data_IF_409799578104
#
_entry.id   IF_409799578104
#
_cell.length_a   1.000
_cell.length_b   1.000
_cell.length_c   1.000
_cell.angle_alpha   90.00
_cell.angle_beta   90.00
_cell.angle_gamma   90.00
#
_symmetry.space_group_name_H-M   'P 1'
#
loop_
_entity.id
_entity.type
_entity.pdbx_description
1 polymer ?
#
# COMPACT_ATOMS: atom_id res chain seq x y z
N UNK A 1 10.00 12.62 20.02
CA UNK A 1 9.68 11.42 21.38
C UNK A 1 11.15 10.71 20.75
N UNK A 2 12.01 10.63 21.99
CA UNK A 2 13.33 10.01 22.00
C UNK A 2 13.11 8.37 21.92
N UNK A 3 13.20 7.82 21.00
CA UNK A 3 13.58 6.33 20.90
C UNK A 3 14.48 6.17 21.41
N UNK A 4 14.88 5.97 22.51
CA UNK A 4 16.15 5.26 23.33
C UNK A 4 16.29 3.41 22.48
N UNK A 5 16.90 2.98 21.57
CA UNK A 5 17.54 2.07 21.22
C UNK A 5 18.13 1.37 22.83
N UNK A 6 17.76 0.25 23.37
CA UNK A 6 18.57 -0.11 23.71
C UNK A 6 19.20 -1.52 23.26
N UNK A 7 20.72 -1.02 22.60
CA UNK A 7 20.77 -2.45 22.57
C UNK A 7 21.97 -3.57 23.79
N UNK A 8 21.21 -4.69 23.92
CA UNK A 8 22.23 -5.27 25.01
C UNK A 8 22.88 -6.50 24.42
N UNK A 9 24.31 -5.91 24.58
CA UNK A 9 25.45 -7.61 24.20
C UNK A 9 25.18 -8.42 25.08
N UNK A 10 24.99 -9.76 24.80
CA UNK A 10 24.82 -11.10 26.13
C UNK A 10 25.54 -12.03 24.95
N UNK A 11 26.64 -12.97 25.83
CA UNK A 11 27.40 -13.40 25.12
C UNK A 11 27.81 -13.44 23.90
N UNK A 12 28.32 -12.55 23.29
CA UNK A 12 28.49 -12.51 21.71
C UNK A 12 27.25 -12.26 20.81
N UNK A 13 26.70 -11.44 21.62
CA UNK A 13 24.83 -11.75 20.75
C UNK A 13 24.14 -10.38 21.25
N UNK A 14 23.77 -9.41 20.34
CA UNK A 14 23.16 -8.09 20.60
C UNK A 14 21.69 -8.49 20.65
N UNK A 15 20.74 -7.97 21.83
CA UNK A 15 19.82 -7.90 21.22
C UNK A 15 19.11 -6.61 21.29
N UNK A 16 18.07 -6.07 20.31
CA UNK A 16 17.75 -4.60 20.09
C UNK A 16 16.20 -4.78 19.76
N UNK A 17 15.78 -4.05 19.57
CA UNK A 17 14.11 -3.64 19.14
C UNK A 17 14.03 -4.73 17.40
N UNK A 18 12.92 -5.23 16.92
CA UNK A 18 12.46 -5.48 15.99
C UNK A 18 13.30 -4.53 14.91
N UNK A 19 13.13 -5.18 13.87
CA UNK A 19 13.42 -3.86 12.69
C UNK A 19 12.35 -3.18 12.11
N UNK A 20 11.66 -2.06 11.84
CA UNK A 20 10.93 -1.65 11.18
C UNK A 20 11.57 -1.15 9.54
N UNK A 21 10.48 -1.63 9.11
CA UNK A 21 11.02 -1.64 7.33
C UNK A 21 10.04 -0.64 7.14
N UNK A 22 10.37 0.68 6.71
CA UNK A 22 9.30 1.99 6.49
C UNK A 22 9.18 2.00 5.02
N UNK A 23 9.52 0.89 4.24
CA UNK A 23 9.19 1.41 2.67
C UNK A 23 9.53 -0.13 2.42
N UNK A 24 8.03 -0.89 2.23
CA UNK A 24 7.28 -1.95 1.87
C UNK A 24 6.59 -1.78 0.37
N UNK A 25 5.95 -2.77 -0.55
CA UNK A 25 5.22 -2.81 -1.39
C UNK A 25 4.51 -4.47 -1.08
N UNK A 26 4.16 -5.03 -0.11
CA UNK A 26 3.79 -6.07 0.45
C UNK A 26 1.79 -5.82 0.12
N UNK A 27 1.77 -4.82 -0.23
CA UNK A 27 0.04 -4.51 -0.66
C UNK A 27 -1.01 -5.53 -1.13
N UNK A 28 -0.46 -5.90 -1.94
CA UNK A 28 -1.28 -7.06 -2.94
C UNK A 28 -0.78 -8.51 -1.61
N UNK A 29 0.63 -8.17 -1.74
CA UNK A 29 1.19 -10.23 -1.19
C UNK A 29 0.71 -10.57 -0.08
N UNK A 30 0.46 -9.75 0.74
CA UNK A 30 0.12 -10.05 2.07
C UNK A 30 -1.23 -10.77 1.88
N UNK A 31 -2.06 -10.45 1.14
CA UNK A 31 -3.32 -11.43 1.10
C UNK A 31 -3.81 -12.05 1.12
N UNK A 32 -1.86 -13.31 0.21
CA UNK A 32 -1.98 -14.52 0.41
C UNK A 32 -1.09 -15.16 0.70
N UNK A 33 -0.15 -14.53 1.09
CA UNK A 33 1.45 -14.64 2.03
C UNK A 33 1.36 -13.67 3.05
N UNK A 34 0.71 -14.15 4.05
CA UNK A 34 1.12 -13.64 5.18
C UNK A 34 1.94 -13.76 6.21
N UNK A 35 3.15 -14.33 5.52
CA UNK A 35 4.77 -14.33 5.92
C UNK A 35 5.74 -13.35 5.95
N UNK A 36 5.47 -12.21 4.97
CA UNK A 36 5.61 -10.96 4.56
C UNK A 36 7.25 -11.18 4.29
N UNK A 37 7.29 -12.15 3.23
CA UNK A 37 8.99 -12.69 2.96
C UNK A 37 9.29 -12.18 1.51
N UNK A 38 10.35 -11.70 1.98
CA UNK A 38 11.83 -12.49 2.83
C UNK A 38 11.92 -11.26 4.16
N UNK A 39 11.31 -10.23 4.31
CA UNK A 39 11.68 -9.14 5.29
C UNK A 39 11.21 -9.72 6.55
N UNK A 40 10.29 -10.85 7.06
CA UNK A 40 10.36 -11.35 8.58
C UNK A 40 11.69 -12.47 8.89
N UNK A 41 11.99 -13.02 7.85
CA UNK A 41 13.09 -14.15 8.09
C UNK A 41 14.57 -13.14 7.86
N UNK A 42 14.47 -11.75 8.07
CA UNK A 42 15.51 -10.88 7.74
C UNK A 42 16.05 -10.05 9.21
N UNK A 43 14.76 -10.45 10.28
CA UNK A 43 14.56 -9.84 11.32
C UNK A 43 13.79 -8.48 11.32
N UNK A 44 13.37 -8.17 10.14
CA UNK A 44 12.23 -7.14 10.40
C UNK A 44 10.98 -8.13 11.18
N UNK A 45 10.87 -6.75 12.39
CA UNK A 45 9.20 -7.03 12.67
C UNK A 45 8.11 -6.12 12.39
N UNK A 46 8.85 -5.56 11.95
CA UNK A 46 6.68 -4.40 11.26
C UNK A 46 7.38 -3.73 9.95
N UNK A 47 6.46 -3.96 9.20
CA UNK A 47 6.47 -3.44 7.48
C UNK A 47 5.21 -2.38 7.86
N UNK A 48 5.78 -1.14 6.80
CA UNK A 48 5.00 -0.01 6.37
C UNK A 48 4.50 -0.39 5.14
N UNK A 49 3.05 -0.92 4.91
CA UNK A 49 2.35 -0.55 3.03
C UNK A 49 2.21 0.62 2.70
N UNK A 50 2.13 0.36 1.50
CA UNK A 50 1.10 1.87 1.08
C UNK A 50 2.04 2.80 0.80
N UNK A 51 3.41 2.49 0.53
CA UNK A 51 4.64 3.50 -0.18
C UNK A 51 4.29 4.36 -1.52
N UNK A 52 4.73 4.79 -1.25
CA UNK A 52 5.26 5.83 -2.67
C UNK A 52 3.60 6.42 -3.38
N UNK A 53 2.35 5.80 -2.71
CA UNK A 53 1.36 5.94 -2.70
C UNK A 53 0.54 5.03 -3.66
N UNK A 54 1.27 3.95 -4.20
CA UNK A 54 0.68 2.77 -4.68
C UNK A 54 0.51 1.48 -3.62
N UNK A 55 -0.80 0.87 -3.91
CA UNK A 55 -1.46 -0.57 -3.36
C UNK A 55 -2.24 -0.81 -3.96
N UNK A 56 -3.36 -1.27 -3.22
CA UNK A 56 -4.41 -1.83 -3.63
C UNK A 56 -6.01 -1.72 -3.11
N UNK A 57 -5.85 -0.31 -2.11
CA UNK A 57 -7.10 0.01 -1.29
C UNK A 57 -7.29 1.45 -1.29
N UNK A 58 -8.12 2.00 -1.33
CA UNK A 58 -9.54 1.35 -1.43
C UNK A 58 -9.66 1.25 -3.08
N UNK A 59 -10.35 0.33 -3.64
CA UNK A 59 -10.43 -0.40 -4.28
C UNK A 59 -12.00 -1.10 -5.06
N UNK A 60 -12.83 -0.23 -5.63
CA UNK A 60 -14.03 -0.36 -5.95
C UNK A 60 -13.65 -1.73 -6.93
N UNK A 61 -14.62 -2.93 -7.02
CA UNK A 61 -14.64 -3.92 -7.84
C UNK A 61 -14.45 -3.87 -9.46
N UNK A 62 -15.08 -2.94 -9.88
CA UNK A 62 -15.16 -2.69 -11.58
C UNK A 62 -13.53 -2.19 -11.98
N UNK A 63 -12.40 -1.79 -11.04
CA UNK A 63 -11.49 -1.01 -11.28
C UNK A 63 -10.60 -1.87 -10.51
N UNK A 64 -10.40 -2.95 -9.96
CA UNK A 64 -9.54 -4.17 -9.35
C UNK A 64 -8.50 -4.48 -10.79
N UNK A 65 -8.62 -4.72 -11.75
CA UNK A 65 -7.64 -5.04 -13.28
C UNK A 65 -7.02 -3.51 -13.06
N UNK A 66 -7.12 -2.34 -13.66
CA UNK A 66 -6.49 -1.21 -13.71
C UNK A 66 -5.81 -1.21 -12.59
N UNK A 67 -5.95 -1.21 -11.20
CA UNK A 67 -5.10 -1.08 -10.26
C UNK A 67 -3.65 -2.11 -9.70
N UNK A 68 -4.42 -3.80 -10.01
CA UNK A 68 -3.45 -4.65 -10.61
C UNK A 68 -2.35 -4.71 -11.72
N UNK A 69 -3.21 -3.62 -12.85
CA UNK A 69 -2.07 -3.73 -14.17
C UNK A 69 -0.56 -2.62 -13.28
N UNK A 70 -1.31 -1.21 -13.30
CA UNK A 70 -0.40 -0.28 -12.18
C UNK A 70 0.52 -0.83 -11.50
N UNK A 71 -0.08 -1.78 -10.39
CA UNK A 71 0.60 -2.21 -9.82
C UNK A 71 1.76 -3.28 -10.21
N UNK A 72 1.47 -3.94 -11.28
CA UNK A 72 2.38 -5.36 -11.60
C UNK A 72 3.49 -4.27 -12.53
N UNK A 73 3.43 -3.24 -12.91
CA UNK A 73 4.51 -1.95 -13.93
C UNK A 73 5.05 -1.45 -13.01
N UNK A 74 5.14 -1.04 -11.92
CA UNK A 74 5.70 0.29 -10.83
C UNK A 74 6.44 -0.72 -9.84
N UNK A 75 5.51 -1.99 -9.52
CA UNK A 75 6.54 -2.85 -8.41
C UNK A 75 7.17 -4.07 -9.45
N UNK A 76 7.12 -4.28 -10.56
CA UNK A 76 7.90 -5.16 -11.47
C UNK A 76 7.88 -6.73 -11.25
N UNK A 77 5.85 -6.43 -10.78
CA UNK A 77 5.12 -7.96 -10.26
C UNK A 77 5.00 -8.68 -11.40
N UNK A 78 4.66 -10.00 -11.57
CA UNK A 78 4.24 -10.28 -12.29
C UNK A 78 2.72 -10.29 -12.34
N UNK A 79 1.80 -10.13 -13.48
CA UNK A 79 0.45 -9.33 -13.79
C UNK A 79 -0.36 -10.87 -13.43
N UNK A 80 -0.01 -11.95 -13.86
CA UNK A 80 -0.69 -12.89 -13.53
C UNK A 80 -0.76 -13.65 -12.01
N UNK A 81 0.31 -13.45 -11.34
CA UNK A 81 0.22 -13.61 -9.89
C UNK A 81 -0.38 -13.13 -9.40
N UNK A 82 -0.80 -11.35 -8.96
CA UNK A 82 -1.18 -10.51 -8.96
C UNK A 82 -2.64 -10.49 -9.13
N UNK A 83 -3.03 -11.07 -9.68
CA UNK A 83 -4.46 -11.38 -10.44
C UNK A 83 -4.90 -12.32 -10.14
N UNK A 84 -4.53 -13.73 -9.33
CA UNK A 84 -5.10 -15.08 -8.85
C UNK A 84 -4.47 -14.58 -7.62
N UNK A 85 -3.44 -13.98 -6.99
CA UNK A 85 -2.82 -13.87 -5.90
C UNK A 85 -4.12 -13.29 -4.53
N UNK A 86 -4.13 -12.26 -5.22
CA UNK A 86 -4.76 -10.96 -4.75
C UNK A 86 -6.06 -11.64 -4.58
N UNK A 87 -6.40 -11.54 -2.69
CA UNK A 87 -7.89 -11.54 -2.26
C UNK A 87 -8.67 -10.64 -1.87
N UNK A 88 -9.79 -10.06 -3.10
CA UNK A 88 -10.70 -9.13 -2.77
C UNK A 88 -11.60 -8.60 -2.00
N UNK A 89 -11.06 -9.46 -1.12
CA UNK A 89 -12.21 -9.25 0.43
C UNK A 89 -13.06 -7.73 0.71
N UNK A 90 -12.25 -6.87 0.05
CA UNK A 90 -12.50 -5.77 -0.17
C UNK A 90 -12.51 -4.65 -0.68
N UNK A 91 -13.56 -3.52 -0.60
CA UNK A 91 -13.01 -2.39 -1.73
C UNK A 91 -13.36 -0.97 -0.74
N UNK A 92 -13.70 -0.82 0.13
CA UNK A 92 -12.79 0.42 0.98
C UNK A 92 -11.53 0.29 1.93
N UNK A 93 -11.15 1.16 2.31
CA UNK A 93 -9.97 0.71 3.13
C UNK A 93 -9.51 0.59 4.55
N UNK A 94 -11.11 0.87 4.85
CA UNK A 94 -11.10 0.23 6.28
C UNK A 94 -11.57 -1.22 6.18
N UNK A 95 -12.24 -1.55 5.23
CA UNK A 95 -12.47 -2.92 5.06
C UNK A 95 -11.14 -4.14 4.73
N UNK A 96 -10.27 -3.09 4.08
CA UNK A 96 -8.78 -3.67 3.71
C UNK A 96 -7.80 -4.24 5.16
N UNK A 97 -7.77 -3.24 6.00
CA UNK A 97 -7.44 -3.23 7.72
C UNK A 97 -7.95 -4.53 8.21
N UNK A 98 -9.68 -4.63 7.99
CA UNK A 98 -10.36 -5.69 8.42
C UNK A 98 -9.36 -6.74 7.91
N UNK A 99 -9.60 -6.93 6.53
CA UNK A 99 -8.90 -8.45 6.02
C UNK A 99 -7.50 -8.57 6.38
N UNK A 100 -6.98 -7.76 6.52
CA UNK A 100 -5.08 -8.10 7.02
C UNK A 100 -5.66 -8.26 8.68
N UNK A 101 -6.27 -7.44 9.34
CA UNK A 101 -6.40 -8.75 10.57
C UNK A 101 -6.83 -9.78 10.75
N UNK A 102 -7.85 -10.38 10.01
CA UNK A 102 -8.28 -11.71 9.16
C UNK A 102 -7.14 -12.72 9.14
N UNK A 103 -6.41 -12.05 8.08
CA UNK A 103 -5.16 -12.50 7.49
C UNK A 103 -3.84 -12.75 8.27
N UNK A 104 -3.69 -12.40 9.69
CA UNK A 104 -3.17 -12.32 10.37
C UNK A 104 -1.51 -12.63 10.03
N UNK A 105 -0.97 -11.08 9.55
CA UNK A 105 0.20 -11.57 9.33
C UNK A 105 1.69 -11.66 10.51
N UNK A 106 2.54 -12.12 9.49
CA UNK A 106 3.65 -12.57 11.13
C UNK A 106 4.47 -11.83 11.46
N UNK A 107 4.55 -10.41 10.99
CA UNK A 107 4.71 -9.20 11.38
C UNK A 107 4.08 -8.45 11.69
N UNK A 108 4.21 -7.27 12.63
CA UNK A 108 3.55 -6.15 12.48
C UNK A 108 3.22 -5.39 11.67
N UNK A 109 2.16 -4.96 11.02
CA UNK A 109 1.63 -4.18 9.18
C UNK A 109 1.31 -2.55 9.89
N UNK A 110 1.91 -1.79 9.68
CA UNK A 110 0.71 -0.53 9.49
C UNK A 110 0.66 0.19 7.98
N UNK A 111 0.00 0.68 7.79
CA UNK A 111 -0.46 1.30 6.11
C UNK A 111 -0.88 2.36 5.67
N UNK A 112 -0.14 2.66 4.75
CA UNK A 112 -0.71 4.64 4.73
C UNK A 112 -1.61 3.97 3.83
N UNK A 113 -2.66 5.76 3.70
CA UNK A 113 -3.21 6.11 2.41
C UNK A 113 -2.85 6.04 1.58
N UNK A 114 -3.39 5.30 0.12
CA UNK A 114 -2.76 5.23 -1.08
C UNK A 114 -3.05 6.78 -2.17
N UNK A 115 -2.74 7.58 -2.66
CA UNK A 115 -2.87 8.66 -3.40
C UNK A 115 -3.03 7.90 -4.73
N UNK A 116 -2.52 7.01 -5.42
CA UNK A 116 -2.85 6.22 -6.53
C UNK A 116 -4.47 5.45 -6.79
N UNK A 117 -4.23 5.03 -5.73
CA UNK A 117 -5.71 4.27 -5.35
C UNK A 117 -6.73 4.71 -5.13
N UNK A 118 -6.71 5.94 -4.82
CA UNK A 118 -7.32 6.54 -4.24
C UNK A 118 -8.05 7.92 -5.26
N UNK A 119 -7.67 8.62 -5.94
CA UNK A 119 -7.78 8.95 -7.24
C UNK A 119 -8.22 7.97 -8.35
N UNK A 120 -7.81 6.49 -8.33
CA UNK A 120 -8.07 5.66 -9.63
C UNK A 120 -9.55 5.47 -8.92
N UNK A 121 -10.25 5.27 -7.58
CA UNK A 121 -11.23 5.23 -6.60
C UNK A 121 -12.38 5.78 -7.42
N UNK A 122 -11.83 7.19 -7.37
CA UNK A 122 -12.95 8.55 -7.86
C UNK A 122 -12.99 8.70 -9.47
N UNK A 123 -11.71 8.59 -10.11
CA UNK A 123 -11.60 9.15 -11.73
C UNK A 123 -11.65 7.89 -12.41
N UNK A 124 -11.35 6.27 -11.86
CA UNK A 124 -11.53 5.48 -12.82
C UNK A 124 -10.24 5.43 -13.98
N UNK A 125 -10.92 5.31 -15.34
CA UNK A 125 -9.61 4.93 -15.85
C UNK A 125 -9.09 6.78 -16.88
N UNK A 126 -9.50 8.01 -15.96
CA UNK A 126 -9.08 9.50 -16.29
C UNK A 126 -7.82 9.50 -14.84
N UNK A 127 -7.59 8.89 -13.90
CA UNK A 127 -6.67 8.64 -13.16
C UNK A 127 -5.78 8.77 -13.57
N UNK A 128 -5.24 8.42 -14.63
CA UNK A 128 -3.76 7.94 -15.58
C UNK A 128 -3.38 9.40 -16.46
N UNK A 129 -4.70 9.99 -16.81
CA UNK A 129 -4.69 10.84 -18.52
C UNK A 129 -5.60 11.79 -17.69
N UNK A 130 -6.06 12.32 -16.89
CA UNK A 130 -6.77 13.86 -16.81
C UNK A 130 -5.98 14.60 -15.59
N UNK A 131 -5.07 15.27 -15.37
CA UNK A 131 -4.07 16.39 -14.64
C UNK A 131 -4.91 16.66 -13.39
N UNK A 132 -6.40 17.29 -13.52
CA UNK A 132 -7.16 17.86 -12.86
C UNK A 132 -8.10 17.30 -12.60
N UNK A 133 -8.63 16.92 -11.40
CA UNK A 133 -10.06 16.60 -10.79
C UNK A 133 -10.83 17.40 -10.81
N UNK A 134 -12.00 17.71 -11.12
CA UNK A 134 -13.33 18.10 -10.76
C UNK A 134 -12.91 18.37 -9.30
N UNK A 135 -14.20 19.27 -8.76
CA UNK A 135 -14.21 19.73 -7.64
C UNK A 135 -15.10 18.67 -6.09
N UNK A 136 -16.37 18.27 -6.91
CA UNK A 136 -16.73 17.46 -6.87
C UNK A 136 -15.33 15.61 -6.51
N UNK A 137 -14.81 15.55 -7.39
CA UNK A 137 -13.66 14.42 -7.32
C UNK A 137 -12.79 14.92 -6.38
N UNK A 138 -12.32 15.77 -6.32
CA UNK A 138 -11.42 16.37 -5.09
C UNK A 138 -11.90 16.34 -3.97
N UNK A 139 -13.19 16.58 -3.44
CA UNK A 139 -13.68 16.74 -2.53
C UNK A 139 -14.19 15.01 -1.71
N UNK A 140 -14.42 14.35 -3.07
CA UNK A 140 -14.77 12.76 -2.97
C UNK A 140 -12.92 12.05 -2.35
N UNK A 141 -12.05 12.41 -3.16
CA UNK A 141 -10.69 12.02 -2.73
C UNK A 141 -10.48 12.24 -1.04
N UNK A 142 -11.03 13.83 -0.97
CA UNK A 142 -10.25 14.05 0.50
C UNK A 142 -11.13 13.44 1.48
N UNK A 143 -12.65 13.49 1.23
CA UNK A 143 -13.26 12.20 2.18
C UNK A 143 -12.30 10.64 2.17
N UNK A 144 -12.01 10.19 1.17
CA UNK A 144 -11.69 8.82 1.18
C UNK A 144 -10.41 8.74 2.16
N UNK A 145 -9.36 10.18 1.94
CA UNK A 145 -8.48 9.94 3.18
C UNK A 145 -8.58 10.20 4.21
N UNK A 146 -9.93 11.22 4.58
CA UNK A 146 -10.07 11.14 6.11
C UNK A 146 -10.48 10.07 6.56
N UNK A 147 -11.57 8.83 5.62
CA UNK A 147 -12.45 7.22 5.92
C UNK A 147 -11.09 6.66 6.12
N UNK A 148 -9.77 6.73 5.65
CA UNK A 148 -9.07 5.99 5.98
C UNK A 148 -8.02 6.35 6.99
N UNK A 149 -7.75 7.55 6.95
CA UNK A 149 -6.78 7.73 8.36
C UNK A 149 -8.13 7.66 10.02
N UNK A 150 -9.63 7.97 9.50
CA UNK A 150 -10.20 7.92 10.71
C UNK A 150 -10.28 5.69 10.90
N UNK A 151 -9.95 5.38 9.59
CA UNK A 151 -9.94 4.03 10.09
C UNK A 151 -8.61 3.14 10.50
N UNK A 152 -7.39 4.18 10.75
CA UNK A 152 -6.64 3.58 11.42
C UNK A 152 -5.51 4.02 10.31
N UNK A 153 -5.27 4.41 9.25
CA UNK A 153 -4.16 4.59 8.38
C UNK A 153 -3.03 5.30 9.11
N UNK A 154 -1.74 4.72 9.24
CA UNK A 154 -0.55 5.43 9.47
C UNK A 154 -0.36 7.12 9.12
N UNK A 155 -0.75 6.79 7.92
CA UNK A 155 -0.58 8.63 7.04
C UNK A 155 -1.42 8.17 5.63
N UNK A 156 -0.48 9.24 4.90
CA UNK A 156 -0.96 9.43 3.48
C UNK A 156 0.37 9.13 2.79
N UNK A 157 0.36 8.67 1.70
CA UNK A 157 1.58 8.43 0.73
C UNK A 157 1.00 8.77 -0.67
N UNK A 158 2.17 9.64 -1.23
CA UNK A 158 2.22 10.00 -2.27
C UNK A 158 3.72 9.98 -3.35
N UNK A 159 3.64 9.72 -4.73
CA UNK A 159 4.84 10.13 -5.27
C UNK A 159 4.99 11.11 -5.95
N UNK A 160 5.82 11.43 -6.59
CA UNK A 160 6.02 12.92 -7.64
C UNK A 160 6.77 12.13 -8.92
N UNK A 161 7.83 11.05 -8.12
CA UNK A 161 9.17 11.02 -9.21
C UNK A 161 8.19 10.44 -10.87
N UNK A 162 8.84 11.12 -11.65
CA UNK A 162 8.67 11.01 -13.25
C UNK A 162 8.92 9.68 -13.94
N UNK A 163 10.10 8.60 -12.86
CA UNK A 163 10.41 7.73 -13.43
C UNK A 163 8.83 6.04 -12.58
N UNK A 164 8.08 6.51 -12.40
CA UNK A 164 6.94 5.42 -11.66
C UNK A 164 5.87 5.35 -13.21
N UNK A 165 6.13 4.85 -14.24
CA UNK A 165 4.95 4.76 -15.03
C UNK A 165 3.65 3.72 -14.93
N UNK A 166 2.74 3.77 -15.17
CA UNK A 166 1.77 3.00 -14.42
C UNK A 166 1.74 2.13 -16.31
N UNK A 167 0.32 0.98 -16.45
CA UNK A 167 -0.06 0.69 -17.59
C UNK A 167 0.00 0.71 -18.61
N UNK A 168 0.88 0.29 -19.86
CA UNK A 168 0.95 0.90 -20.96
C UNK A 168 1.81 2.39 -21.25
N UNK A 169 2.44 2.30 -20.23
CA UNK A 169 3.65 3.52 -20.33
C UNK A 169 2.62 4.73 -19.86
N UNK A 170 1.52 5.03 -19.30
CA UNK A 170 0.58 5.89 -18.96
C UNK A 170 1.44 6.25 -17.13
N UNK A 171 1.43 7.34 -17.11
CA UNK A 171 1.93 8.05 -15.72
C UNK A 171 0.98 7.24 -14.36
N UNK A 172 1.39 7.39 -13.11
CA UNK A 172 0.69 6.29 -12.41
C UNK A 172 -0.44 7.78 -11.68
N UNK A 173 -1.22 7.23 -10.68
CA UNK A 173 -2.43 8.58 -10.85
C UNK A 173 -2.00 9.37 -9.57
N UNK A 174 -0.70 8.66 -9.03
CA UNK A 174 -0.09 9.47 -7.90
C UNK A 174 0.86 10.89 -8.62
N UNK A 175 1.42 10.33 -9.74
CA UNK A 175 2.65 11.61 -10.11
C UNK A 175 1.72 12.36 -11.44
N UNK A 176 0.66 12.26 -12.21
CA UNK A 176 -0.09 13.22 -12.78
C UNK A 176 -0.35 14.66 -12.41
#
# INVERSE_FOLDING_TARGET
>A
VLIAIFAVSVLGLCLMPGIVDVHTHYDAQVTWDPTLSPSISLGVTTAILGNCGFGIAPCPAPLREIVVKNLSVVEGMDLNALLQGTRWEFESFAQYLDALERVHPYGNVAVLAQHSTIRTAVMGEGASTRKEPTREELARMRALVREALDAGAAGFASSFSPNHSGWGGQPMPSTI
#
